data_IF_829451589970
#
_entry.id   IF_829451589970
#
_cell.length_a   1.000
_cell.length_b   1.000
_cell.length_c   1.000
_cell.angle_alpha   90.00
_cell.angle_beta   90.00
_cell.angle_gamma   90.00
#
_symmetry.space_group_name_H-M   'P 1'
#
loop_
_entity.id
_entity.type
_entity.pdbx_description
1 polymer ?
#
# COMPACT_ATOMS: atom_id res chain seq x y z
N UNK A 1 2.82 -8.08 -12.26
CA UNK A 1 1.83 -7.78 -10.96
C UNK A 1 1.40 -6.53 -11.17
N UNK A 2 0.53 -5.80 -11.31
CA UNK A 2 0.12 -4.34 -11.09
C UNK A 2 0.19 -4.31 -9.80
N UNK A 3 0.65 -3.35 -8.94
CA UNK A 3 0.74 -3.09 -7.53
C UNK A 3 -0.69 -2.97 -7.17
N UNK A 4 -1.74 -2.64 -7.90
CA UNK A 4 -3.09 -2.32 -8.05
C UNK A 4 -3.97 -3.03 -8.85
N UNK A 5 -4.97 -3.98 -8.25
CA UNK A 5 -5.84 -3.94 -9.31
C UNK A 5 -7.08 -4.15 -9.29
N UNK A 6 -6.93 -2.66 -10.53
CA UNK A 6 -8.50 -1.82 -10.54
C UNK A 6 -9.52 -2.70 -11.31
N UNK A 7 -9.40 -3.78 -11.85
CA UNK A 7 -10.59 -4.62 -12.08
C UNK A 7 -11.01 -6.05 -11.27
N UNK A 8 -10.53 -5.82 -10.12
CA UNK A 8 -10.68 -6.40 -9.13
C UNK A 8 -12.25 -6.11 -8.22
N UNK A 9 -12.99 -7.29 -8.52
CA UNK A 9 -14.46 -6.74 -7.77
C UNK A 9 -14.83 -6.84 -6.25
N UNK A 10 -14.86 -5.22 -6.18
CA UNK A 10 -14.90 -5.08 -4.81
C UNK A 10 -15.79 -5.48 -4.04
N UNK A 11 -15.29 -6.07 -2.52
CA UNK A 11 -16.14 -7.10 -1.63
C UNK A 11 -17.11 -6.36 -1.16
N UNK A 12 -18.19 -7.10 -0.85
CA UNK A 12 -19.81 -6.77 -0.22
C UNK A 12 -19.90 -5.94 0.63
N UNK A 13 -19.09 -5.48 1.55
CA UNK A 13 -18.84 -4.89 2.83
C UNK A 13 -18.25 -3.66 2.55
N UNK A 14 -17.44 -3.33 1.15
CA UNK A 14 -16.52 -2.49 0.62
C UNK A 14 -17.82 -1.51 0.04
N UNK A 15 -18.41 -2.52 -0.72
CA UNK A 15 -19.42 -1.87 -1.57
C UNK A 15 -20.60 -0.84 -0.94
N UNK A 16 -20.70 -1.49 0.62
CA UNK A 16 -22.09 -0.96 1.06
C UNK A 16 -21.35 0.11 2.14
N UNK A 17 -20.54 0.26 2.56
CA UNK A 17 -19.96 1.47 3.81
C UNK A 17 -18.98 2.43 2.32
N UNK A 18 -18.89 2.05 1.44
CA UNK A 18 -17.36 3.37 1.04
C UNK A 18 -18.46 4.64 0.15
N UNK A 19 -19.61 4.19 0.09
CA UNK A 19 -20.56 5.64 -0.22
C UNK A 19 -20.65 6.54 1.12
N UNK A 20 -20.89 5.88 2.02
CA UNK A 20 -21.24 6.28 3.49
C UNK A 20 -19.40 7.32 3.76
N UNK A 21 -18.92 6.12 3.70
CA UNK A 21 -17.36 6.60 4.28
C UNK A 21 -16.72 7.79 3.26
N UNK A 22 -16.89 7.59 1.74
CA UNK A 22 -16.61 9.17 1.46
C UNK A 22 -17.39 10.43 0.76
N UNK A 23 -18.58 10.13 1.22
CA UNK A 23 -19.57 11.03 1.49
C UNK A 23 -19.24 12.13 3.01
N UNK A 24 -19.32 11.12 4.08
CA UNK A 24 -18.49 11.91 4.85
C UNK A 24 -16.96 12.37 5.47
N UNK A 25 -16.33 11.86 4.48
CA UNK A 25 -14.66 12.35 3.95
C UNK A 25 -14.98 14.16 3.44
N UNK A 26 -16.31 14.06 2.23
CA UNK A 26 -16.27 15.47 1.81
C UNK A 26 -16.90 16.47 2.93
N UNK A 27 -17.79 15.87 3.64
CA UNK A 27 -18.31 16.84 4.99
C UNK A 27 -17.19 17.04 5.30
N UNK A 28 -16.45 16.29 6.09
CA UNK A 28 -15.36 16.39 6.89
C UNK A 28 -14.36 17.91 6.69
N UNK A 29 -14.04 17.55 4.77
CA UNK A 29 -13.26 18.26 4.06
C UNK A 29 -13.41 19.58 3.56
N UNK A 30 -15.20 19.57 4.21
CA UNK A 30 -15.73 21.23 3.91
C UNK A 30 -15.46 22.09 5.00
N UNK A 31 -15.31 21.49 6.38
CA UNK A 31 -15.05 22.17 7.38
C UNK A 31 -13.71 23.39 7.71
N UNK A 32 -12.66 23.01 6.89
CA UNK A 32 -11.85 23.67 6.45
C UNK A 32 -11.92 25.27 5.42
N UNK A 33 -12.61 24.44 4.30
CA UNK A 33 -13.39 26.01 3.35
C UNK A 33 -14.36 26.89 3.72
N UNK A 34 -14.79 26.94 5.43
CA UNK A 34 -15.58 28.25 5.35
C UNK A 34 -14.69 28.90 5.69
N UNK A 35 -13.78 28.48 5.90
CA UNK A 35 -12.42 29.64 6.32
C UNK A 35 -12.07 30.71 4.75
N UNK A 36 -12.39 30.23 3.84
CA UNK A 36 -11.89 30.55 2.61
C UNK A 36 -13.70 31.03 1.86
N UNK A 37 -14.28 31.09 2.23
CA UNK A 37 -15.98 31.34 1.27
C UNK A 37 -16.75 30.80 1.93
N UNK A 38 -18.30 31.20 2.17
CA UNK A 38 -19.31 29.93 2.39
C UNK A 38 -19.67 29.42 1.49
N UNK A 39 -19.18 29.76 -0.29
CA UNK A 39 -19.78 29.41 -1.53
C UNK A 39 -19.18 27.53 -1.81
N UNK A 40 -18.26 27.66 -1.12
CA UNK A 40 -16.94 26.71 -1.62
C UNK A 40 -17.30 25.78 -0.93
N UNK A 41 -17.45 25.74 0.59
CA UNK A 41 -18.24 25.10 1.57
C UNK A 41 -19.58 24.37 1.37
N UNK A 42 -20.31 25.24 0.64
CA UNK A 42 -21.57 24.99 0.62
C UNK A 42 -21.07 23.78 -0.61
N UNK A 43 -20.63 24.14 -1.61
CA UNK A 43 -20.75 23.47 -3.14
C UNK A 43 -20.05 22.11 -2.73
N UNK A 44 -18.96 21.93 -1.75
CA UNK A 44 -18.26 20.72 -1.23
C UNK A 44 -19.63 19.67 -0.71
N UNK A 45 -20.65 20.31 0.11
CA UNK A 45 -21.55 19.77 1.43
C UNK A 45 -22.37 19.34 0.36
N UNK A 46 -23.10 20.12 -0.66
CA UNK A 46 -23.72 19.30 -2.20
C UNK A 46 -22.96 18.66 -2.52
N UNK A 47 -21.68 18.32 -2.85
CA UNK A 47 -21.52 17.54 -3.68
C UNK A 47 -21.75 15.66 -3.05
N UNK A 48 -21.00 16.38 -1.57
CA UNK A 48 -21.24 15.42 -0.72
C UNK A 48 -22.94 14.09 -1.06
N UNK A 49 -23.63 15.23 -0.83
CA UNK A 49 -24.65 14.48 -0.06
C UNK A 49 -25.39 14.13 -1.99
N UNK A 50 -25.22 14.77 -3.09
CA UNK A 50 -25.54 14.51 -4.63
C UNK A 50 -24.46 13.26 -4.65
N UNK A 51 -23.63 12.99 -4.26
CA UNK A 51 -22.65 11.87 -4.49
C UNK A 51 -23.23 10.46 -3.68
N UNK A 52 -23.47 10.47 -2.92
CA UNK A 52 -24.11 9.37 -1.49
C UNK A 52 -25.30 9.12 -2.30
N UNK A 53 -26.06 10.25 -2.86
CA UNK A 53 -27.44 9.62 -2.76
C UNK A 53 -27.49 9.02 -4.62
N UNK A 54 -26.34 9.68 -5.15
CA UNK A 54 -26.17 8.78 -6.65
C UNK A 54 -25.42 7.30 -6.11
N UNK A 55 -24.89 7.51 -5.47
CA UNK A 55 -24.28 6.02 -5.24
C UNK A 55 -25.10 4.66 -4.68
N UNK A 56 -26.06 5.25 -4.08
CA UNK A 56 -26.74 4.03 -3.33
C UNK A 56 -27.98 4.10 -4.28
N UNK A 57 -28.50 5.24 -4.55
CA UNK A 57 -29.95 5.21 -5.70
C UNK A 57 -29.77 4.85 -7.35
N UNK A 58 -28.23 4.26 -7.86
CA UNK A 58 -27.67 3.55 -8.77
C UNK A 58 -26.72 2.59 -8.65
N UNK A 59 -26.43 1.77 -8.60
CA UNK A 59 -25.89 0.60 -8.83
C UNK A 59 -24.96 0.50 -9.83
N UNK A 60 -25.59 0.61 -10.52
CA UNK A 60 -24.69 1.13 -11.92
C UNK A 60 -22.82 1.77 -11.24
N UNK A 61 -23.39 3.29 -11.26
CA UNK A 61 -22.81 3.76 -10.52
C UNK A 61 -21.69 3.52 -9.74
N UNK A 62 -21.59 2.82 -8.99
CA UNK A 62 -21.13 2.67 -7.39
C UNK A 62 -19.53 2.02 -8.09
N UNK A 63 -19.32 0.80 -9.46
CA UNK A 63 -18.08 0.54 -9.32
C UNK A 63 -17.34 1.98 -10.13
N UNK A 64 -17.68 2.23 -10.96
CA UNK A 64 -17.30 3.71 -11.91
C UNK A 64 -17.08 4.64 -10.44
N UNK A 65 -17.49 4.53 -10.18
CA UNK A 65 -16.96 5.88 -8.23
C UNK A 65 -16.04 5.46 -7.89
N UNK A 66 -16.15 3.72 -6.90
CA UNK A 66 -14.94 3.32 -6.50
C UNK A 66 -13.59 3.40 -7.38
N UNK A 67 -13.69 2.95 -8.70
CA UNK A 67 -12.75 3.21 -9.35
C UNK A 67 -11.74 4.14 -9.48
N UNK A 68 -13.09 5.29 -10.39
CA UNK A 68 -12.70 6.77 -10.10
C UNK A 68 -11.60 7.12 -9.06
N UNK A 69 -11.96 7.06 -7.64
CA UNK A 69 -11.69 6.93 -6.33
C UNK A 69 -10.02 6.45 -6.09
N UNK A 70 -10.41 5.16 -6.34
CA UNK A 70 -8.76 4.32 -6.83
C UNK A 70 -8.01 4.73 -7.21
N UNK A 71 -8.54 5.19 -8.85
CA UNK A 71 -7.51 6.60 -9.89
C UNK A 71 -7.08 7.43 -9.06
N UNK A 72 -7.63 8.36 -8.42
CA UNK A 72 -7.23 9.55 -8.03
C UNK A 72 -6.21 9.21 -6.34
N UNK A 73 -6.59 8.64 -5.81
CA UNK A 73 -5.71 8.38 -4.74
C UNK A 73 -4.52 6.82 -4.94
N UNK A 74 -4.50 6.73 -6.19
CA UNK A 74 -2.70 5.62 -6.31
C UNK A 74 -1.86 6.46 -6.52
N UNK A 75 -1.32 7.73 -6.65
CA UNK A 75 -0.25 8.46 -6.58
C UNK A 75 -0.12 8.11 -5.58
N UNK A 76 -0.90 8.34 -4.25
CA UNK A 76 -0.86 8.96 -3.14
C UNK A 76 -0.15 7.18 -2.43
N UNK A 77 -1.09 6.50 -3.02
CA UNK A 77 -0.82 4.92 -2.18
C UNK A 77 0.78 4.49 -2.74
N UNK A 78 1.01 4.81 -4.37
CA UNK A 78 2.50 4.77 -4.84
C UNK A 78 3.40 5.30 -4.26
N UNK A 79 3.50 6.54 -3.80
CA UNK A 79 4.16 7.52 -3.38
C UNK A 79 4.57 7.07 -1.95
N UNK A 80 3.26 6.64 -1.01
CA UNK A 80 3.04 6.27 0.29
C UNK A 80 4.38 4.72 0.34
N UNK A 81 4.35 3.73 -0.84
CA UNK A 81 4.71 2.66 -1.17
C UNK A 81 6.13 2.80 -0.87
N UNK A 82 6.92 3.58 -1.74
CA UNK A 82 8.05 4.03 -2.16
C UNK A 82 8.87 4.68 -0.90
N UNK A 83 7.58 5.55 -0.17
CA UNK A 83 8.60 6.01 0.79
C UNK A 83 9.13 5.14 1.76
N UNK A 84 7.93 4.41 2.31
CA UNK A 84 8.30 3.40 3.18
C UNK A 84 8.99 2.44 3.05
N UNK A 85 9.18 1.97 2.20
CA UNK A 85 10.35 0.82 1.75
C UNK A 85 11.57 1.87 1.23
N UNK A 86 11.69 3.00 1.15
CA UNK A 86 13.15 3.95 1.29
C UNK A 86 13.19 4.03 2.79
N UNK A 87 12.61 4.55 3.70
CA UNK A 87 12.62 4.79 5.08
C UNK A 87 13.37 2.93 5.74
N UNK A 88 12.47 2.54 5.05
CA UNK A 88 12.91 0.70 5.81
C UNK A 88 14.39 0.34 5.51
N UNK A 89 14.81 0.67 4.17
CA UNK A 89 15.85 0.23 3.43
C UNK A 89 17.43 1.04 3.79
N UNK A 90 16.94 2.59 3.75
CA UNK A 90 17.81 3.29 4.26
C UNK A 90 18.43 3.97 5.86
N UNK A 91 17.11 4.01 6.55
CA UNK A 91 17.24 3.87 7.87
C UNK A 91 17.58 2.85 9.05
N UNK A 92 17.29 1.37 8.12
CA UNK A 92 17.28 0.52 8.85
C UNK A 92 18.24 -0.81 8.33
N UNK A 93 18.12 -1.01 7.09
CA UNK A 93 18.58 -2.16 6.75
C UNK A 93 20.06 -1.58 6.25
N UNK A 94 20.12 -0.17 5.68
CA UNK A 94 21.60 0.13 5.35
C UNK A 94 22.35 0.37 6.56
N UNK A 95 22.31 0.64 7.67
CA UNK A 95 23.15 1.37 8.61
C UNK A 95 23.20 -0.18 9.41
N UNK A 96 22.20 -1.08 9.29
CA UNK A 96 22.36 -2.69 9.75
C UNK A 96 24.00 -3.21 8.81
N UNK A 97 23.71 -3.14 7.71
CA UNK A 97 24.84 -3.87 6.91
C UNK A 97 26.14 -2.72 7.03
N UNK A 98 26.03 -1.25 7.19
CA UNK A 98 26.91 -1.03 6.93
C UNK A 98 27.95 -1.56 8.69
N UNK A 99 27.01 -1.56 9.63
CA UNK A 99 27.78 -2.13 11.19
C UNK A 99 28.09 -3.72 10.62
N UNK A 100 27.31 -4.56 10.29
CA UNK A 100 28.18 -5.25 10.05
C UNK A 100 28.76 -5.56 8.76
N UNK A 101 29.80 -4.79 8.03
CA UNK A 101 30.75 -4.35 7.34
C UNK A 101 31.81 -4.13 8.07
N UNK A 102 31.43 -2.96 9.13
CA UNK A 102 32.14 -2.52 10.51
C UNK A 102 33.51 -3.49 10.68
N UNK A 103 31.87 -4.64 11.62
CA UNK A 103 32.56 -5.82 12.15
C UNK A 103 33.27 -6.76 11.45
N UNK A 104 33.58 -6.80 10.29
CA UNK A 104 34.15 -7.48 9.11
C UNK A 104 33.01 -8.69 9.17
N UNK A 105 31.39 -8.88 9.52
CA UNK A 105 30.63 -9.99 9.71
C UNK A 105 30.44 -9.97 8.02
N UNK A 106 30.70 -11.52 7.43
CA UNK A 106 30.22 -11.79 6.32
C UNK A 106 28.71 -12.72 6.02
N UNK A 107 27.86 -12.42 6.78
CA UNK A 107 26.80 -13.39 6.69
C UNK A 107 26.19 -14.41 5.48
N UNK A 108 26.17 -13.25 4.55
CA UNK A 108 25.72 -13.60 3.58
C UNK A 108 27.10 -14.12 2.30
N UNK A 109 28.55 -14.35 2.79
CA UNK A 109 29.21 -14.70 2.26
C UNK A 109 30.04 -14.24 1.29
N UNK A 110 29.43 -12.82 0.67
CA UNK A 110 29.58 -12.41 -0.02
C UNK A 110 31.49 -11.82 -0.46
N UNK A 111 31.95 -12.23 0.59
CA UNK A 111 33.30 -11.82 -0.06
C UNK A 111 33.96 -12.41 -1.15
N UNK A 112 34.70 -11.74 -2.05
CA UNK A 112 35.31 -12.67 -3.23
C UNK A 112 36.60 -13.77 -2.94
N UNK A 113 36.03 -14.86 -2.32
CA UNK A 113 36.89 -16.06 -2.29
C UNK A 113 37.31 -16.22 -3.79
N UNK A 114 38.61 -16.84 -3.69
CA UNK A 114 39.47 -17.35 -4.88
C UNK A 114 38.81 -18.50 -5.16
N UNK A 115 37.43 -18.45 -6.22
CA UNK A 115 36.23 -19.20 -6.35
C UNK A 115 36.12 -18.99 -7.75
N UNK A 116 35.73 -19.63 -8.60
CA UNK A 116 35.28 -19.53 -10.06
C UNK A 116 34.08 -19.38 -10.00
N UNK A 117 32.83 -20.13 -8.71
CA UNK A 117 31.75 -20.34 -9.21
C UNK A 117 30.90 -19.47 -8.00
N UNK A 118 30.26 -19.29 -7.82
CA UNK A 118 29.55 -18.55 -6.14
C UNK A 118 28.61 -20.14 -5.83
N UNK A 119 29.11 -21.06 -6.75
CA UNK A 119 28.03 -22.42 -6.48
C UNK A 119 28.70 -22.81 -4.70
N UNK A 120 27.46 -23.41 -3.80
CA UNK A 120 28.09 -23.56 -2.75
C UNK A 120 26.87 -25.02 -2.56
N UNK A 121 27.99 -26.28 -2.04
CA UNK A 121 27.37 -27.29 -2.05
C UNK A 121 26.36 -27.76 -1.41
N UNK A 122 25.30 -27.92 -1.59
CA UNK A 122 24.45 -28.52 -0.96
C UNK A 122 24.70 -29.73 -0.05
N UNK A 123 24.68 -29.16 1.60
CA UNK A 123 25.09 -30.20 2.58
C UNK A 123 23.06 -31.25 2.19
N UNK A 124 23.43 -32.17 1.77
CA UNK A 124 22.71 -33.29 2.19
C UNK A 124 22.34 -33.73 3.98
N UNK A 125 21.23 -33.01 4.26
CA UNK A 125 20.42 -32.96 5.74
C UNK A 125 20.05 -34.31 5.38
N UNK A 126 20.75 -35.80 5.95
CA UNK A 126 20.39 -37.09 5.85
C UNK A 126 19.04 -37.72 6.12
N UNK A 127 18.08 -36.63 6.72
CA UNK A 127 16.62 -36.94 7.29
C UNK A 127 15.53 -35.79 6.94
N UNK A 128 14.63 -36.32 6.27
CA UNK A 128 13.25 -36.01 5.72
C UNK A 128 12.73 -35.44 6.89
N UNK A 129 12.23 -35.96 8.20
CA UNK A 129 11.83 -35.55 9.47
C UNK A 129 12.26 -34.35 9.90
N UNK A 130 13.49 -33.68 9.58
CA UNK A 130 13.46 -32.37 9.21
C UNK A 130 12.75 -31.15 9.16
N UNK A 131 12.56 -31.36 8.02
CA UNK A 131 11.44 -30.60 6.94
C UNK A 131 10.22 -30.39 7.68
N UNK A 132 9.59 -31.06 8.94
CA UNK A 132 8.55 -31.20 9.97
C UNK A 132 8.47 -30.42 10.94
N UNK A 133 10.40 -30.25 11.43
CA UNK A 133 10.52 -29.06 12.69
C UNK A 133 11.46 -27.79 12.19
N UNK A 134 10.67 -26.86 12.05
CA UNK A 134 10.36 -25.53 11.71
C UNK A 134 11.04 -24.61 12.46
N UNK A 135 11.27 -24.88 14.00
CA UNK A 135 11.38 -24.55 14.97
C UNK A 135 12.37 -25.53 16.07
#
# INVERSE_FOLDING_TARGET
MSIVDFHAIPSRSMRRWFGLSLGLLLVIMSFPLAHFGGMAQAGLLAASIVLTVVYYGWPAAQLSIIRGWQVVTFPIAWLTGHALLSIVFFLVLTPIGLLLRFFRHDPLRLQKRDRSTAWQDHHQEEKPDRYFKQF
#
